data_IF_525951685433
#
_entry.id   IF_525951685433
#
_cell.length_a   1.000
_cell.length_b   1.000
_cell.length_c   1.000
_cell.angle_alpha   90.00
_cell.angle_beta   90.00
_cell.angle_gamma   90.00
#
_symmetry.space_group_name_H-M   'P 1'
#
loop_
_entity.id
_entity.type
_entity.pdbx_description
1 polymer ?
#
# COMPACT_ATOMS: atom_id res chain seq x y z
N UNK A 1 -27.43 -0.37 -0.85
CA UNK A 1 -27.43 0.45 -1.59
C UNK A 1 -27.14 2.33 -1.24
N UNK A 2 -26.32 2.47 -1.86
CA UNK A 2 -25.50 4.09 -1.89
C UNK A 2 -26.72 5.19 -2.91
N UNK A 3 -27.03 6.05 -1.45
CA UNK A 3 -28.09 6.72 -2.30
C UNK A 3 -27.34 8.13 -1.89
N UNK A 4 -26.99 8.75 -3.30
CA UNK A 4 -26.61 10.21 -3.33
C UNK A 4 -27.40 10.94 -2.68
N UNK A 5 -28.81 10.59 -3.05
CA UNK A 5 -30.00 11.71 -2.98
C UNK A 5 -30.46 12.21 -4.46
N UNK A 6 -29.18 11.70 -5.43
CA UNK A 6 -30.18 12.07 -6.80
C UNK A 6 -29.79 10.71 -7.76
N UNK A 7 -28.44 9.82 -7.39
CA UNK A 7 -28.10 8.22 -8.18
C UNK A 7 -28.63 7.88 -6.51
N UNK A 8 -29.14 6.69 -7.96
CA UNK A 8 -28.93 5.30 -7.01
C UNK A 8 -27.94 4.39 -8.28
N UNK A 9 -27.46 3.69 -6.76
CA UNK A 9 -26.26 2.82 -7.99
C UNK A 9 -26.16 1.66 -7.23
N UNK A 10 -25.96 0.24 -7.72
CA UNK A 10 -26.07 -0.62 -7.09
C UNK A 10 -24.32 -0.86 -6.36
N UNK A 11 -23.99 -0.88 -5.24
CA UNK A 11 -22.61 -0.86 -4.37
C UNK A 11 -22.21 -1.85 -5.25
N UNK A 12 -22.46 -2.64 -5.66
CA UNK A 12 -21.55 -3.65 -6.35
C UNK A 12 -20.33 -3.42 -7.44
N UNK A 13 -21.33 -1.99 -8.52
CA UNK A 13 -20.25 -1.09 -9.17
C UNK A 13 -19.39 -0.16 -8.94
N UNK A 14 -19.52 -0.51 -7.03
CA UNK A 14 -18.16 0.55 -6.83
C UNK A 14 -17.11 -0.10 -5.84
N UNK A 15 -17.55 -1.78 -5.86
CA UNK A 15 -15.85 -2.31 -5.39
C UNK A 15 -14.71 -2.15 -5.88
N UNK A 16 -14.43 -0.87 -6.69
CA UNK A 16 -13.22 -1.06 -7.30
C UNK A 16 -12.93 0.47 -6.87
N UNK A 17 -14.20 1.00 -6.25
CA UNK A 17 -14.25 2.95 -5.75
C UNK A 17 -12.57 3.32 -4.72
N UNK A 18 -11.64 4.01 -4.99
CA UNK A 18 -11.08 4.15 -4.08
C UNK A 18 -11.45 5.51 -3.31
N UNK A 19 -12.15 6.21 -4.34
CA UNK A 19 -13.15 7.60 -3.99
C UNK A 19 -13.55 8.44 -4.48
N UNK A 20 -14.36 8.85 -3.89
CA UNK A 20 -15.52 9.73 -4.77
C UNK A 20 -15.13 11.41 -4.70
N UNK A 21 -15.36 12.05 -5.40
CA UNK A 21 -15.69 13.09 -5.60
C UNK A 21 -16.88 13.91 -5.95
N UNK A 22 -17.29 14.78 -4.89
CA UNK A 22 -18.32 15.91 -5.96
C UNK A 22 -18.33 17.56 -5.53
N UNK A 23 -18.21 18.53 -6.56
CA UNK A 23 -17.70 19.07 -6.47
C UNK A 23 -16.41 19.61 -6.06
N UNK A 24 -16.67 20.51 -4.79
CA UNK A 24 -15.26 20.44 -4.36
C UNK A 24 -15.04 19.54 -2.80
N UNK A 25 -15.21 18.16 -2.89
CA UNK A 25 -15.04 17.52 -2.09
C UNK A 25 -14.95 16.12 -2.43
N UNK A 26 -13.78 15.26 -1.98
CA UNK A 26 -13.44 13.84 -2.30
C UNK A 26 -13.21 13.42 -0.90
N UNK A 27 -13.91 12.51 -1.50
CA UNK A 27 -14.37 11.24 0.02
C UNK A 27 -13.32 10.15 -0.44
N UNK A 28 -12.32 10.01 -0.03
CA UNK A 28 -11.46 8.61 0.14
C UNK A 28 -11.70 7.71 1.07
N UNK A 29 -11.01 6.51 0.94
CA UNK A 29 -10.81 5.44 1.55
C UNK A 29 -10.16 5.54 2.54
N UNK A 30 -9.64 5.72 3.84
CA UNK A 30 -8.99 5.88 4.50
C UNK A 30 -7.71 4.84 4.65
N UNK A 31 -7.99 4.04 4.08
CA UNK A 31 -6.53 3.32 4.12
C UNK A 31 -5.47 4.01 2.84
N UNK A 32 -5.68 4.77 2.14
CA UNK A 32 -4.96 5.87 1.19
C UNK A 32 -4.05 6.79 1.74
N UNK A 33 -4.67 6.89 2.82
CA UNK A 33 -4.51 7.94 3.64
C UNK A 33 -3.74 8.05 5.46
N UNK A 34 -3.53 6.24 5.44
CA UNK A 34 -3.15 5.39 6.64
C UNK A 34 -2.68 4.30 6.60
N UNK A 35 -1.69 4.41 7.25
CA UNK A 35 -0.24 3.18 7.74
C UNK A 35 -1.56 1.80 7.36
N UNK A 36 -1.02 0.92 6.52
CA UNK A 36 -1.62 -0.38 6.14
C UNK A 36 -1.90 -1.16 7.32
N UNK A 37 -1.24 -0.88 8.60
CA UNK A 37 -1.04 -1.81 9.88
C UNK A 37 -1.95 -1.10 10.72
N UNK A 38 -3.18 -0.52 10.39
CA UNK A 38 -4.35 0.02 11.04
C UNK A 38 -5.11 -0.98 10.56
N UNK A 39 -6.37 -1.31 11.60
CA UNK A 39 -7.26 -2.39 11.35
C UNK A 39 -8.00 -1.99 10.36
N UNK A 40 -8.88 -2.65 9.71
CA UNK A 40 -9.45 -2.51 8.55
C UNK A 40 -10.99 -2.19 9.34
N UNK A 41 -11.25 -2.82 10.00
CA UNK A 41 -12.55 -2.72 10.55
C UNK A 41 -12.87 -0.91 11.00
N UNK A 42 -11.84 -0.50 11.73
CA UNK A 42 -11.81 0.84 11.79
C UNK A 42 -11.30 1.72 11.04
N UNK A 43 -11.24 1.71 9.49
CA UNK A 43 -10.98 2.37 8.98
C UNK A 43 -12.39 3.03 8.22
N UNK A 44 -12.31 4.04 7.60
CA UNK A 44 -13.69 5.27 7.69
C UNK A 44 -13.62 5.81 6.12
N UNK A 45 -14.46 6.76 5.65
CA UNK A 45 -13.96 7.65 4.36
C UNK A 45 -13.41 8.66 5.17
N UNK A 46 -12.48 9.31 4.77
CA UNK A 46 -11.95 10.26 4.80
C UNK A 46 -12.04 12.02 3.99
N UNK A 47 -12.87 13.03 4.48
CA UNK A 47 -13.05 14.15 3.33
C UNK A 47 -12.32 14.59 3.33
N UNK A 48 -11.44 15.55 2.08
CA UNK A 48 -10.68 16.70 2.20
C UNK A 48 -10.73 16.97 1.06
N UNK A 49 -10.91 18.49 1.31
CA UNK A 49 -11.74 19.87 0.28
C UNK A 49 -10.47 19.66 -0.93
N UNK A 50 -11.19 19.45 -1.92
CA UNK A 50 -10.74 19.79 -3.68
C UNK A 50 -11.62 19.07 -4.89
N UNK A 51 -11.20 19.53 -5.97
CA UNK A 51 -11.98 18.55 -6.97
C UNK A 51 -11.31 17.79 -8.45
N UNK A 52 -11.56 17.32 -8.92
CA UNK A 52 -10.51 17.03 -9.80
C UNK A 52 -11.14 17.64 -11.64
N UNK A 53 -11.59 18.83 -11.39
CA UNK A 53 -11.95 19.38 -13.11
C UNK A 53 -12.86 18.64 -13.54
N UNK A 54 -13.43 18.03 -12.91
CA UNK A 54 -14.72 17.30 -13.63
C UNK A 54 -16.09 17.96 -12.91
N UNK A 55 -16.98 18.23 -13.66
CA UNK A 55 -18.28 18.62 -13.51
C UNK A 55 -18.91 16.62 -12.89
N UNK A 56 -19.99 17.16 -11.90
CA UNK A 56 -20.64 15.88 -11.73
C UNK A 56 -20.24 15.04 -10.36
N UNK A 57 -20.64 13.93 -10.20
CA UNK A 57 -19.94 13.35 -9.21
C UNK A 57 -18.57 12.27 -10.69
N UNK A 58 -17.82 11.80 -9.42
CA UNK A 58 -16.95 10.70 -9.82
C UNK A 58 -16.38 9.82 -8.59
N UNK A 59 -16.53 8.59 -9.11
CA UNK A 59 -16.30 7.29 -8.57
C UNK A 59 -14.64 7.39 -9.61
N UNK A 60 -13.49 7.63 -8.68
CA UNK A 60 -12.31 7.28 -8.88
C UNK A 60 -11.63 6.02 -8.64
N UNK A 61 -11.49 5.09 -9.73
CA UNK A 61 -11.19 3.89 -10.27
C UNK A 61 -9.39 3.60 -10.13
N UNK A 62 -8.87 2.50 -9.58
CA UNK A 62 -7.10 2.33 -10.28
C UNK A 62 -7.13 1.85 -10.97
N UNK A 63 -5.93 1.64 -11.82
CA UNK A 63 -5.84 1.46 -13.15
C UNK A 63 -6.12 -0.50 -13.20
N UNK A 64 -6.27 -0.80 -13.59
CA UNK A 64 -6.46 -2.56 -14.27
C UNK A 64 -4.90 -2.96 -13.95
N UNK A 65 -3.92 -2.39 -14.78
CA UNK A 65 -2.35 -2.84 -14.36
C UNK A 65 -1.41 -1.57 -14.27
N UNK A 66 -1.79 -1.57 -12.56
CA UNK A 66 -0.70 0.00 -12.22
C UNK A 66 0.93 -0.84 -12.41
N UNK A 67 1.66 0.25 -13.09
CA UNK A 67 2.32 -0.24 -13.28
C UNK A 67 3.62 -0.30 -12.26
N UNK A 68 5.08 -1.08 -11.95
CA UNK A 68 6.24 -0.94 -11.20
C UNK A 68 6.86 -0.95 -11.95
N UNK A 69 7.94 0.07 -11.75
CA UNK A 69 9.35 -0.04 -12.28
C UNK A 69 9.91 -0.73 -12.32
N UNK A 70 10.58 -1.50 -13.36
CA UNK A 70 11.63 -2.24 -13.80
C UNK A 70 12.72 -2.92 -12.82
N UNK A 71 13.31 -3.75 -12.75
CA UNK A 71 14.45 -3.66 -11.88
C UNK A 71 15.69 -3.07 -13.09
N UNK A 72 16.28 -2.47 -12.67
CA UNK A 72 17.55 -1.73 -13.49
C UNK A 72 18.22 -2.97 -13.15
N UNK A 73 19.82 -2.90 -14.68
CA UNK A 73 20.72 -3.98 -14.64
C UNK A 73 22.12 -3.14 -14.02
N UNK A 74 22.02 -2.11 -13.04
CA UNK A 74 23.07 -1.13 -12.29
C UNK A 74 23.14 -2.71 -11.02
N UNK A 75 23.99 -3.23 -10.94
CA UNK A 75 24.33 -3.65 -9.70
C UNK A 75 24.66 -2.88 -8.33
N UNK A 76 25.52 -1.83 -8.56
CA UNK A 76 25.74 -0.86 -7.77
C UNK A 76 25.11 -0.56 -6.80
N UNK A 77 23.65 -0.56 -7.35
CA UNK A 77 22.33 -0.09 -6.78
C UNK A 77 21.39 -0.91 -5.85
N UNK A 78 22.45 -2.09 -5.55
CA UNK A 78 21.95 -2.84 -4.78
C UNK A 78 22.82 -3.53 -3.97
N UNK A 79 22.83 -3.26 -2.95
CA UNK A 79 24.19 -3.58 -1.66
C UNK A 79 23.01 -3.96 -0.17
N UNK A 80 22.76 -5.44 -0.14
CA UNK A 80 21.55 -6.32 0.76
C UNK A 80 22.94 -6.40 2.25
N UNK A 81 22.90 -4.98 3.21
CA UNK A 81 23.74 -5.04 3.85
C UNK A 81 22.80 -5.86 5.06
N UNK A 82 24.00 -6.53 5.95
CA UNK A 82 22.79 -7.01 6.99
C UNK A 82 22.52 -6.37 7.89
N UNK A 83 21.48 -6.77 8.40
CA UNK A 83 20.43 -6.31 9.30
C UNK A 83 21.17 -6.13 10.82
N UNK A 84 21.57 -5.23 10.93
CA UNK A 84 22.19 -4.86 12.50
C UNK A 84 21.10 -4.78 13.63
N UNK A 85 20.37 -4.23 13.35
CA UNK A 85 19.38 -3.94 14.84
C UNK A 85 18.73 -2.71 14.49
N UNK A 86 19.15 -1.39 14.38
CA UNK A 86 18.75 0.00 14.60
C UNK A 86 17.32 0.31 13.35
N UNK A 87 16.87 0.55 13.82
CA UNK A 87 16.04 1.54 12.64
C UNK A 87 16.58 2.82 12.19
N UNK A 88 16.40 2.58 10.86
CA UNK A 88 17.57 4.01 10.10
C UNK A 88 15.57 4.16 9.22
N UNK A 89 15.83 5.81 8.97
CA UNK A 89 15.14 6.59 8.21
C UNK A 89 15.08 6.88 6.96
N UNK A 90 15.00 5.21 5.99
CA UNK A 90 15.89 5.28 4.81
C UNK A 90 15.20 5.69 3.30
N UNK A 91 13.63 5.47 4.03
CA UNK A 91 12.67 5.98 2.73
C UNK A 91 12.02 7.64 3.25
N UNK A 92 12.73 8.80 3.69
CA UNK A 92 11.90 10.13 3.86
C UNK A 92 11.45 10.87 2.90
N UNK A 93 11.76 10.27 1.52
CA UNK A 93 11.54 10.57 0.36
C UNK A 93 10.42 10.23 -0.68
N UNK A 94 9.53 9.14 0.37
CA UNK A 94 8.63 8.71 -0.41
C UNK A 94 7.36 9.39 -0.39
N UNK A 95 6.55 9.82 -1.23
CA UNK A 95 5.43 10.33 -0.91
C UNK A 95 3.89 9.58 -2.27
N UNK A 96 3.18 9.77 -2.07
CA UNK A 96 2.16 9.34 -2.85
C UNK A 96 1.21 10.29 -3.42
N UNK A 97 1.42 10.81 -4.89
CA UNK A 97 0.93 11.24 -5.65
C UNK A 97 -0.88 10.99 -6.10
N UNK A 98 -1.77 11.60 -6.12
CA UNK A 98 -2.76 11.15 -7.24
C UNK A 98 -2.62 11.97 -8.74
N UNK A 99 -2.98 11.15 -9.66
CA UNK A 99 -3.31 11.90 -10.95
C UNK A 99 -4.10 11.04 -11.59
N UNK A 100 -4.88 11.67 -12.73
CA UNK A 100 -6.27 10.80 -13.73
C UNK A 100 -5.57 10.73 -15.07
N UNK A 101 -6.10 9.41 -15.54
CA UNK A 101 -5.99 9.53 -16.86
C UNK A 101 -6.82 10.48 -17.63
N UNK A 102 -7.04 10.01 -19.01
CA UNK A 102 -8.09 10.37 -20.23
C UNK A 102 -9.08 9.15 -19.72
N UNK A 103 -9.19 8.64 -18.82
CA UNK A 103 -10.02 7.33 -19.34
C UNK A 103 -11.27 7.34 -18.12
N UNK A 104 -12.24 7.51 -18.65
CA UNK A 104 -13.09 8.35 -18.26
C UNK A 104 -14.68 7.38 -19.14
N UNK A 105 -15.56 7.08 -17.80
CA UNK A 105 -16.80 5.89 -18.75
C UNK A 105 -17.67 6.35 -17.55
N UNK A 106 -18.91 7.14 -18.41
CA UNK A 106 -20.59 7.32 -17.67
C UNK A 106 -20.82 5.78 -17.42
N UNK A 107 -21.29 6.30 -15.97
CA UNK A 107 -22.34 4.75 -15.11
C UNK A 107 -23.59 5.00 -16.02
N UNK A 108 -23.83 4.01 -16.74
CA UNK A 108 -25.24 3.89 -17.25
C UNK A 108 -26.27 2.89 -16.03
N UNK A 109 -27.46 4.11 -15.27
CA UNK A 109 -28.07 3.69 -14.54
C UNK A 109 -29.64 3.84 -15.13
N UNK A 110 -30.73 3.03 -14.60
CA UNK A 110 -31.95 2.69 -15.26
C UNK A 110 -32.68 3.57 -15.46
N UNK A 111 -32.78 5.23 -15.15
CA UNK A 111 -33.52 6.07 -16.39
C UNK A 111 -32.89 6.57 -18.06
N UNK A 112 -33.52 5.51 -18.62
CA UNK A 112 -33.57 5.68 -20.10
C UNK A 112 -34.43 7.54 -19.77
N UNK A 113 -33.43 8.20 -20.40
CA UNK A 113 -34.21 9.46 -20.92
C UNK A 113 -33.46 11.29 -19.81
N UNK A 114 -32.46 11.13 -19.20
CA UNK A 114 -31.67 11.70 -19.08
C UNK A 114 -30.25 12.01 -20.07
N UNK A 115 -30.31 13.42 -19.94
CA UNK A 115 -29.66 13.51 -21.30
C UNK A 115 -28.04 13.97 -20.60
N UNK A 116 -27.75 14.72 -18.97
CA UNK A 116 -26.83 15.10 -18.39
C UNK A 116 -26.22 14.12 -17.38
N UNK A 117 -25.42 13.20 -18.12
CA UNK A 117 -24.78 11.75 -16.99
C UNK A 117 -24.23 12.89 -16.04
N UNK A 118 -24.66 12.98 -14.95
CA UNK A 118 -23.91 13.52 -13.64
C UNK A 118 -22.59 12.51 -13.15
N UNK A 119 -22.57 11.54 -13.32
CA UNK A 119 -21.61 10.17 -12.73
C UNK A 119 -20.60 9.49 -13.83
N UNK A 120 -19.43 9.69 -13.28
CA UNK A 120 -18.34 8.67 -14.12
C UNK A 120 -17.86 8.32 -12.97
N UNK A 121 -17.10 6.87 -14.00
CA UNK A 121 -15.87 6.50 -13.49
C UNK A 121 -14.93 7.20 -14.19
N UNK A 122 -13.56 7.39 -13.33
CA UNK A 122 -12.63 8.04 -13.72
C UNK A 122 -11.13 7.07 -13.35
N UNK A 123 -10.80 6.67 -13.84
CA UNK A 123 -9.29 6.21 -13.88
C UNK A 123 -8.25 6.72 -13.02
N UNK A 124 -7.79 6.62 -11.75
CA UNK A 124 -6.93 7.82 -10.95
C UNK A 124 -5.79 6.81 -11.12
N UNK A 125 -4.86 7.24 -10.84
CA UNK A 125 -3.66 6.43 -10.70
C UNK A 125 -3.07 7.47 -9.28
N UNK A 126 -2.66 6.42 -8.21
CA UNK A 126 -1.97 6.46 -7.24
C UNK A 126 -0.45 6.37 -7.11
N UNK A 127 0.49 7.31 -7.61
CA UNK A 127 2.03 7.26 -7.82
C UNK A 127 2.63 7.30 -6.94
N UNK A 128 3.79 6.19 -6.42
CA UNK A 128 4.35 6.36 -5.39
C UNK A 128 5.92 6.40 -6.06
N UNK A 129 6.20 8.07 -5.25
CA UNK A 129 7.79 8.57 -5.75
C UNK A 129 8.48 8.86 -4.87
N UNK A 130 9.71 8.70 -4.72
CA UNK A 130 10.69 8.65 -4.03
C UNK A 130 11.60 9.88 -4.19
N UNK A 131 11.92 10.72 -3.48
CA UNK A 131 12.63 12.27 -4.21
C UNK A 131 12.37 12.61 -5.37
N UNK A 132 11.17 12.53 -5.74
CA UNK A 132 10.32 13.19 -7.06
C UNK A 132 10.95 12.36 -7.84
N UNK A 133 11.37 11.11 -7.85
CA UNK A 133 11.38 9.92 -8.91
C UNK A 133 10.53 8.59 -8.67
N UNK A 134 9.74 8.53 -9.73
CA UNK A 134 8.52 7.60 -9.86
C UNK A 134 8.92 5.72 -9.19
N UNK A 135 7.93 5.05 -8.67
CA UNK A 135 8.84 4.06 -8.15
C UNK A 135 7.57 2.95 -8.59
N UNK A 136 6.46 3.15 -8.55
CA UNK A 136 5.46 2.17 -8.71
C UNK A 136 3.81 3.01 -9.04
N UNK A 137 3.20 2.49 -9.34
CA UNK A 137 1.36 2.68 -9.26
C UNK A 137 0.84 1.84 -7.96
N UNK A 138 0.26 2.44 -7.30
CA UNK A 138 -0.64 1.29 -6.38
C UNK A 138 -1.68 1.16 -6.43
N UNK A 139 -2.38 0.14 -6.07
CA UNK A 139 -3.85 -0.04 -5.72
C UNK A 139 -3.87 -0.16 -4.29
N UNK A 140 -4.59 0.55 -3.68
CA UNK A 140 -4.63 0.08 -1.74
C UNK A 140 -5.98 -0.82 -1.77
N UNK A 141 -6.69 -0.91 -2.72
CA UNK A 141 -7.96 -2.10 -2.33
C UNK A 141 -7.22 -3.16 -2.26
N UNK A 142 -5.64 -3.86 -2.92
CA UNK A 142 -5.13 -4.98 -2.66
C UNK A 142 -5.47 -5.36 -1.21
N UNK A 143 -5.05 -4.27 -0.40
CA UNK A 143 -4.41 -4.19 1.16
C UNK A 143 -5.34 -4.87 1.73
N UNK A 144 -6.64 -4.72 1.41
CA UNK A 144 -8.04 -5.47 1.81
C UNK A 144 -8.24 -6.46 1.64
N UNK A 145 -8.11 -6.65 0.42
CA UNK A 145 -8.61 -8.35 0.47
C UNK A 145 -6.92 -9.12 0.64
N UNK A 146 -5.52 -8.98 0.43
CA UNK A 146 -4.47 -9.48 0.44
C UNK A 146 -3.70 -9.12 1.59
N UNK A 147 -4.54 -8.93 3.02
CA UNK A 147 -3.17 -7.85 3.71
C UNK A 147 -2.60 -9.16 4.68
N UNK A 148 -1.37 -8.67 4.79
CA UNK A 148 -0.31 -8.70 5.38
C UNK A 148 -0.78 -8.92 7.13
N UNK A 149 0.29 -9.64 7.48
CA UNK A 149 0.24 -10.19 9.12
C UNK A 149 1.01 -9.06 10.08
N UNK A 150 0.44 -8.33 10.69
CA UNK A 150 0.18 -7.34 11.35
C UNK A 150 1.30 -7.80 12.70
N UNK A 151 2.36 -7.74 12.77
CA UNK A 151 2.74 -8.30 14.45
C UNK A 151 3.32 -7.67 15.02
N UNK A 152 3.62 -7.76 16.42
CA UNK A 152 4.21 -6.85 17.56
C UNK A 152 4.34 -7.48 19.00
N UNK A 153 5.19 -6.98 19.22
CA UNK A 153 6.08 -7.38 20.20
C UNK A 153 6.15 -6.69 21.34
N UNK A 154 6.21 -7.24 22.51
CA UNK A 154 6.33 -6.70 24.23
C UNK A 154 6.69 -7.40 25.25
N UNK A 155 7.96 -8.33 24.66
CA UNK A 155 8.26 -8.98 25.26
C UNK A 155 9.63 -8.20 26.08
N UNK A 156 10.48 -8.84 27.24
CA UNK A 156 11.23 -8.65 27.53
C UNK A 156 13.04 -9.20 27.34
N UNK A 157 12.47 -10.24 26.20
CA UNK A 157 14.13 -10.67 25.54
C UNK A 157 14.86 -9.92 25.09
N UNK A 158 16.33 -9.64 25.99
CA UNK A 158 17.53 -8.86 25.43
C UNK A 158 17.11 -8.69 23.70
N UNK A 159 17.84 -8.14 23.06
CA UNK A 159 18.14 -8.00 21.51
C UNK A 159 19.31 -8.82 21.62
N UNK A 160 19.10 -9.95 21.33
CA UNK A 160 20.04 -10.99 21.07
C UNK A 160 20.69 -10.47 19.90
N UNK A 161 22.09 -9.88 19.08
CA UNK A 161 21.95 -10.04 17.81
C UNK A 161 21.63 -10.99 17.14
N UNK A 162 21.42 -11.39 15.91
CA UNK A 162 20.63 -12.44 15.13
C UNK A 162 22.18 -13.05 15.12
N UNK A 163 21.77 -14.13 15.27
CA UNK A 163 22.98 -15.41 15.15
C UNK A 163 23.63 -15.07 13.43
N UNK A 164 24.71 -15.11 13.28
CA UNK A 164 25.34 -14.77 12.08
C UNK A 164 24.81 -16.25 10.78
N UNK A 165 24.15 -17.20 11.36
CA UNK A 165 23.55 -17.97 10.56
C UNK A 165 22.25 -17.77 9.65
N UNK A 166 21.59 -16.82 10.03
CA UNK A 166 20.97 -15.99 10.01
C UNK A 166 20.90 -15.28 8.79
N UNK A 167 20.65 -15.24 7.42
CA UNK A 167 21.09 -14.74 6.35
C UNK A 167 19.63 -13.74 6.45
N UNK A 168 19.92 -12.77 7.47
CA UNK A 168 18.90 -10.93 7.37
C UNK A 168 19.27 -9.91 6.55
N UNK A 169 18.92 -9.40 5.90
CA UNK A 169 19.71 -8.20 4.98
C UNK A 169 18.50 -6.97 5.35
N UNK A 170 18.91 -5.64 5.93
CA UNK A 170 18.03 -4.25 5.95
C UNK A 170 18.24 -4.40 4.11
N UNK A 171 16.77 -3.53 4.02
CA UNK A 171 16.34 -2.83 2.74
C UNK A 171 16.20 -1.57 2.67
N UNK A 172 17.19 -0.44 2.82
CA UNK A 172 17.39 0.67 2.72
C UNK A 172 16.96 2.08 1.37
N UNK A 173 16.57 1.05 0.16
CA UNK A 173 15.99 1.82 -0.90
C UNK A 173 15.12 1.15 -1.47
N UNK A 174 14.93 1.88 -2.68
CA UNK A 174 13.24 0.95 -3.54
C UNK A 174 14.06 0.13 -4.45
N UNK A 175 15.10 0.48 -4.68
CA UNK A 175 15.71 -0.71 -5.91
C UNK A 175 16.67 -2.09 -5.02
N UNK A 176 16.75 -1.96 -4.11
CA UNK A 176 16.66 -3.10 -3.03
C UNK A 176 15.44 -3.66 -2.67
N UNK A 177 14.47 -3.11 -2.73
CA UNK A 177 13.12 -3.49 -2.51
C UNK A 177 12.25 -4.05 -3.70
N UNK A 178 12.44 -3.29 -5.01
CA UNK A 178 12.24 -4.25 -6.28
C UNK A 178 12.94 -5.57 -6.54
N UNK A 179 14.14 -5.44 -6.23
CA UNK A 179 15.39 -6.85 -6.20
C UNK A 179 15.34 -7.16 -5.28
N UNK A 180 14.17 -7.87 -4.79
CA UNK A 180 14.02 -8.69 -3.77
C UNK A 180 15.19 -9.60 -3.25
N UNK A 181 15.86 -9.66 -1.95
CA UNK A 181 17.23 -10.90 -1.45
C UNK A 181 16.21 -11.70 -1.51
N UNK A 182 17.46 -13.10 -1.62
CA UNK A 182 16.72 -14.35 -2.01
C UNK A 182 16.46 -14.78 -0.19
N UNK A 183 16.61 -13.94 0.81
CA UNK A 183 16.85 -14.40 2.07
C UNK A 183 15.52 -12.93 3.26
N UNK A 184 15.47 -12.92 4.36
CA UNK A 184 14.76 -12.38 4.87
C UNK A 184 14.86 -10.52 5.10
N UNK A 185 14.08 -10.17 3.77
CA UNK A 185 14.37 -8.84 3.80
C UNK A 185 13.59 -7.86 5.28
N UNK A 186 14.51 -6.66 5.77
CA UNK A 186 13.73 -6.12 6.23
C UNK A 186 13.77 -4.44 5.86
N UNK A 187 12.81 -4.18 5.86
CA UNK A 187 12.58 -3.00 5.08
C UNK A 187 12.53 -1.83 5.73
N UNK A 188 13.72 -1.10 5.72
CA UNK A 188 13.83 0.08 6.76
C UNK A 188 13.07 1.59 6.55
N UNK A 189 11.57 1.21 6.99
CA UNK A 189 10.25 2.12 6.75
C UNK A 189 10.47 3.37 7.95
N UNK A 190 11.07 3.08 9.08
CA UNK A 190 11.13 3.85 10.66
C UNK A 190 9.25 4.22 11.08
N UNK A 191 8.24 3.38 10.50
CA UNK A 191 6.94 3.83 10.79
C UNK A 191 6.82 4.88 9.33
N UNK A 192 7.48 5.37 8.83
CA UNK A 192 6.95 6.36 7.34
C UNK A 192 5.64 5.45 6.28
N UNK A 193 4.29 5.76 6.95
CA UNK A 193 3.27 5.02 6.55
C UNK A 193 2.90 5.38 5.24
N UNK A 194 3.32 6.28 4.56
CA UNK A 194 3.79 6.19 3.11
C UNK A 194 4.62 5.09 2.24
N UNK A 195 5.82 5.16 2.85
CA UNK A 195 6.14 4.03 2.35
C UNK A 195 5.89 2.46 2.94
N UNK A 196 5.18 2.74 4.19
CA UNK A 196 4.83 1.06 4.30
C UNK A 196 3.66 0.52 3.60
N UNK A 197 2.88 1.83 3.61
CA UNK A 197 1.19 1.59 2.62
C UNK A 197 2.35 0.71 0.78
N UNK A 198 3.03 2.32 0.35
CA UNK A 198 3.27 1.38 -0.85
C UNK A 198 4.01 0.56 -0.92
N UNK A 199 5.14 -0.22 -0.05
CA UNK A 199 5.62 -1.30 0.07
C UNK A 199 4.31 -2.52 0.24
N UNK A 200 3.31 -2.61 0.67
CA UNK A 200 2.58 -3.49 0.79
C UNK A 200 2.06 -3.77 -0.48
N UNK A 201 1.07 -2.62 -1.23
CA UNK A 201 0.37 -2.37 -2.36
C UNK A 201 1.48 -3.02 -3.38
N UNK A 202 2.65 -2.73 -3.23
CA UNK A 202 3.34 -3.43 -4.21
C UNK A 202 3.57 -5.22 -4.17
N UNK A 203 4.17 -5.24 -3.49
CA UNK A 203 4.31 -6.60 -2.66
C UNK A 203 2.48 -7.53 -3.54
N UNK A 204 1.52 -7.02 -3.05
CA UNK A 204 0.49 -7.73 -2.66
C UNK A 204 0.01 -7.74 -5.25
N UNK A 205 0.64 -6.74 -5.46
CA UNK A 205 -0.08 -6.59 -6.89
C UNK A 205 1.99 -7.14 -7.87
N UNK A 206 2.45 -7.85 -7.04
CA UNK A 206 3.58 -8.34 -7.51
C UNK A 206 3.18 -10.57 -7.12
N UNK A 207 2.22 -10.54 -6.32
CA UNK A 207 1.71 -11.51 -5.72
C UNK A 207 1.91 -12.30 -4.76
N UNK A 208 3.27 -11.29 -4.14
CA UNK A 208 4.29 -11.67 -2.68
C UNK A 208 3.58 -10.96 -1.61
N UNK A 209 1.97 -10.66 -1.39
CA UNK A 209 1.66 -9.79 -0.42
C UNK A 209 1.84 -11.57 0.87
N UNK A 210 1.43 -12.25 0.79
CA UNK A 210 1.63 -12.84 2.04
C UNK A 210 3.01 -13.45 2.38
N UNK A 211 3.69 -13.48 2.04
CA UNK A 211 5.24 -13.06 2.52
C UNK A 211 5.54 -12.38 3.59
N UNK A 212 5.05 -11.11 3.52
CA UNK A 212 5.21 -9.91 4.04
C UNK A 212 4.49 -10.06 5.58
N UNK A 213 5.02 -9.32 7.01
CA UNK A 213 4.73 -8.74 7.99
C UNK A 213 5.22 -7.55 8.27
N UNK A 214 4.35 -6.76 8.72
CA UNK A 214 4.35 -5.22 8.92
C UNK A 214 4.47 -5.17 10.72
N UNK A 215 5.81 -4.89 11.03
CA UNK A 215 6.05 -4.77 12.79
C UNK A 215 5.21 -3.30 12.94
N UNK A 216 4.72 -3.80 14.09
CA UNK A 216 3.70 -2.84 14.63
C UNK A 216 4.41 -2.41 15.72
N UNK A 217 4.91 -1.05 15.95
CA UNK A 217 5.75 -0.80 17.46
C UNK A 217 7.29 -0.48 17.02
N UNK A 218 8.18 -0.13 17.78
CA UNK A 218 9.64 -0.04 17.10
C UNK A 218 10.75 -1.39 17.56
N UNK A 219 10.50 -2.02 17.82
CA UNK A 219 11.40 -3.31 18.61
C UNK A 219 10.43 -4.58 17.58
N UNK A 220 11.87 -5.10 17.39
CA UNK A 220 12.00 -6.58 16.48
C UNK A 220 12.48 -7.38 17.32
N UNK A 221 11.79 -8.41 17.51
CA UNK A 221 12.60 -9.89 18.52
C UNK A 221 12.28 -10.83 17.84
N UNK A 222 13.87 -11.29 17.27
CA UNK A 222 13.92 -12.80 16.43
C UNK A 222 13.33 -13.80 17.55
N UNK A 223 13.57 -14.08 18.52
CA UNK A 223 13.50 -15.03 19.29
C UNK A 223 11.68 -15.38 19.00
N UNK A 224 11.06 -14.42 19.49
CA UNK A 224 9.73 -13.90 19.79
C UNK A 224 8.91 -14.28 18.32
N UNK A 225 9.38 -13.49 16.95
CA UNK A 225 9.35 -14.16 15.51
C UNK A 225 9.31 -15.87 15.33
N UNK A 226 10.40 -16.19 15.74
CA UNK A 226 10.49 -17.10 15.16
C UNK A 226 9.47 -18.15 15.99
N UNK A 227 9.07 -18.54 17.23
CA UNK A 227 8.67 -18.64 17.82
C UNK A 227 7.19 -18.66 17.34
N UNK A 228 6.30 -17.17 16.85
CA UNK A 228 5.65 -17.03 16.39
C UNK A 228 4.98 -17.70 14.39
N UNK A 229 6.16 -17.99 14.42
CA UNK A 229 5.87 -18.74 12.84
C UNK A 229 6.61 -19.86 12.82
N UNK A 230 6.50 -20.60 13.90
CA UNK A 230 7.18 -22.04 14.05
C UNK A 230 6.18 -23.05 13.57
N UNK A 231 4.94 -23.14 13.91
CA UNK A 231 3.96 -23.90 14.34
C UNK A 231 3.24 -23.61 13.36
N UNK A 232 2.11 -23.92 12.53
CA UNK A 232 2.28 -25.65 12.16
C UNK A 232 3.22 -26.12 11.38
N UNK A 233 3.84 -24.83 10.30
CA UNK A 233 4.81 -25.31 9.47
C UNK A 233 5.80 -23.95 9.45
N UNK A 234 7.19 -24.11 9.73
CA UNK A 234 7.81 -22.94 9.76
C UNK A 234 7.45 -21.98 8.48
N UNK A 235 6.98 -20.80 8.67
CA UNK A 235 6.75 -19.94 7.92
C UNK A 235 7.16 -18.34 7.89
N UNK A 236 7.95 -18.47 7.88
CA UNK A 236 8.80 -16.84 8.06
C UNK A 236 8.86 -16.04 7.38
N UNK A 237 8.10 -14.69 7.38
CA UNK A 237 8.16 -13.74 6.03
C UNK A 237 9.28 -13.62 6.01
N UNK A 238 9.52 -13.62 4.16
CA UNK A 238 10.19 -13.02 3.51
C UNK A 238 10.84 -11.41 3.49
N UNK A 239 9.42 -10.85 3.92
CA UNK A 239 10.30 -9.35 3.87
C UNK A 239 9.15 -8.62 5.29
N UNK A 240 9.80 -8.32 6.21
CA UNK A 240 9.37 -7.64 7.60
C UNK A 240 9.51 -5.97 7.63
N UNK A 241 8.50 -5.14 7.15
CA UNK A 241 8.44 -4.01 7.11
C UNK A 241 8.05 -3.20 8.52
N UNK A 242 9.05 -2.39 8.51
CA UNK A 242 9.29 -1.45 9.84
C UNK A 242 8.87 -0.21 10.09
#
# INVERSE_FOLDING_TARGET
>A
MFESGRFNIDPAKLNEVIALCSEDSIFVSEILLSDPSVDAEKLSIRHIIGNVGVAGMVCMVSPTEPRIRPIGHDASLVSHAHYDGPLTESFRGTSLHLSFTTWKIPLDWENTGDIDQEIFLLESVVSVQDNGKWVADIDVLGVETDRPDVISFTCDCESKPLSYTQNVVSICSWEEFLDQPPCIGVLQTKKNWAARLAAVSILIQQGNGHIAAILEGGRLCWDCLLEAYEVPESHMPQMIIL
#
